data_IF_054746922706
#
_entry.id   IF_054746922706
#
_cell.length_a   1.000
_cell.length_b   1.000
_cell.length_c   1.000
_cell.angle_alpha   90.00
_cell.angle_beta   90.00
_cell.angle_gamma   90.00
#
_symmetry.space_group_name_H-M   'P 1'
#
loop_
_entity.id
_entity.type
_entity.pdbx_description
1 polymer ?
#
# COMPACT_ATOMS: atom_id res chain seq x y z
N UNK A 1 17.95 -3.47 8.44
CA UNK A 1 16.79 -3.60 9.22
C UNK A 1 16.90 -5.01 9.34
N UNK A 2 15.96 -5.46 10.97
CA UNK A 2 14.99 -6.59 10.63
C UNK A 2 13.90 -5.99 11.64
N UNK A 3 12.69 -6.02 10.94
CA UNK A 3 11.02 -5.91 11.26
C UNK A 3 10.65 -6.64 12.33
N UNK A 4 9.91 -6.20 13.09
CA UNK A 4 9.00 -6.61 13.85
C UNK A 4 7.61 -6.57 13.52
N UNK A 5 6.80 -7.30 14.66
CA UNK A 5 5.27 -7.07 14.18
C UNK A 5 4.92 -5.57 14.61
N UNK A 6 5.44 -5.03 14.99
CA UNK A 6 5.17 -3.35 15.52
C UNK A 6 5.17 -2.52 14.42
N UNK A 7 6.55 -3.12 13.27
CA UNK A 7 6.72 -2.05 12.28
C UNK A 7 5.68 -2.57 11.30
N UNK A 8 4.72 -3.65 11.04
CA UNK A 8 3.86 -4.19 9.67
C UNK A 8 2.56 -2.92 10.79
N UNK A 9 2.37 -2.83 12.02
CA UNK A 9 1.24 -2.54 12.50
C UNK A 9 1.70 -0.87 11.91
N UNK A 10 3.22 -0.28 12.04
CA UNK A 10 2.58 0.78 11.45
C UNK A 10 2.82 1.25 10.34
N UNK A 11 2.77 -0.08 9.42
CA UNK A 11 3.29 0.03 7.81
C UNK A 11 1.27 -0.34 7.38
N UNK A 12 0.60 -0.89 8.22
CA UNK A 12 -0.84 -0.95 8.02
C UNK A 12 -1.85 -0.21 8.91
N UNK A 13 -1.76 0.99 9.36
CA UNK A 13 -1.95 2.01 9.99
C UNK A 13 -1.37 3.38 9.11
N UNK A 14 -0.27 3.13 8.16
CA UNK A 14 -0.25 4.58 7.12
C UNK A 14 -0.97 4.25 6.01
N UNK A 15 -1.58 5.99 5.54
CA UNK A 15 -2.27 5.70 4.55
C UNK A 15 -1.42 5.27 2.81
N UNK A 16 0.00 5.13 3.32
CA UNK A 16 0.61 4.19 2.19
C UNK A 16 2.06 4.01 3.02
N UNK A 17 2.88 2.77 2.35
CA UNK A 17 4.24 2.65 2.99
C UNK A 17 4.39 2.11 1.70
N UNK A 18 6.34 2.26 1.70
CA UNK A 18 7.24 2.09 0.62
C UNK A 18 8.36 0.81 1.75
N UNK A 19 9.13 -0.13 1.06
CA UNK A 19 10.69 -0.14 1.80
C UNK A 19 11.89 0.25 0.69
N UNK A 20 12.27 1.53 1.29
CA UNK A 20 13.20 1.88 -0.21
C UNK A 20 14.54 0.82 0.38
N UNK A 21 15.18 1.01 -1.65
CA UNK A 21 16.07 0.27 -1.80
C UNK A 21 17.16 0.33 -1.87
N UNK A 22 17.47 1.86 -1.08
CA UNK A 22 18.59 2.82 -0.54
C UNK A 22 18.91 3.06 0.54
N UNK A 23 17.91 3.01 1.34
CA UNK A 23 18.24 2.95 3.14
C UNK A 23 17.26 1.65 3.74
N UNK A 24 18.01 1.89 4.47
CA UNK A 24 17.19 0.71 5.97
C UNK A 24 16.12 1.61 6.25
N UNK A 25 15.14 1.18 6.57
CA UNK A 25 13.70 1.57 6.89
C UNK A 25 12.60 1.32 6.20
N UNK A 26 11.29 1.98 6.52
CA UNK A 26 10.37 1.76 5.95
C UNK A 26 9.84 3.38 5.97
N UNK A 27 9.42 3.94 4.83
CA UNK A 27 8.70 5.31 4.15
C UNK A 27 7.39 5.18 4.36
N UNK A 28 6.84 5.70 4.98
CA UNK A 28 5.34 5.57 6.05
C UNK A 28 4.81 6.83 5.25
N UNK A 29 3.37 7.07 5.16
CA UNK A 29 2.60 7.99 4.23
C UNK A 29 1.61 8.33 5.54
N UNK A 30 1.19 9.40 6.05
CA UNK A 30 0.71 9.52 7.35
C UNK A 30 -0.42 11.30 6.74
N UNK A 31 -1.56 10.82 7.10
CA UNK A 31 -2.33 12.06 7.43
C UNK A 31 -2.16 12.70 8.53
N UNK A 32 -1.97 14.08 8.82
CA UNK A 32 -2.05 14.47 10.22
C UNK A 32 -2.53 16.10 9.85
N UNK A 33 -3.98 16.40 10.59
CA UNK A 33 -4.52 17.46 10.35
C UNK A 33 -5.23 18.02 9.07
N UNK A 34 -4.77 17.29 8.70
CA UNK A 34 -5.10 17.76 6.62
C UNK A 34 -4.42 17.74 5.66
N UNK A 35 -2.44 17.35 6.73
CA UNK A 35 -1.79 17.42 5.81
C UNK A 35 -1.25 15.95 5.75
N UNK A 36 -0.42 15.80 4.41
CA UNK A 36 -0.11 14.73 3.78
C UNK A 36 1.81 14.34 4.66
N UNK A 37 2.18 13.95 5.32
CA UNK A 37 3.69 13.62 5.60
C UNK A 37 4.07 12.02 5.26
N UNK A 38 5.28 12.27 4.48
CA UNK A 38 6.40 11.00 4.40
C UNK A 38 6.92 11.14 5.72
N UNK A 39 7.32 10.04 6.16
CA UNK A 39 8.03 9.48 7.25
C UNK A 39 9.08 8.40 7.12
N UNK A 40 10.53 8.55 7.63
CA UNK A 40 11.36 7.74 6.95
C UNK A 40 11.07 6.83 9.26
N UNK A 41 10.54 5.72 9.22
CA UNK A 41 10.28 4.54 10.15
C UNK A 41 11.89 3.50 10.07
N UNK A 42 12.68 3.86 11.16
CA UNK A 42 14.05 3.29 11.31
C UNK A 42 13.81 1.45 11.56
N UNK A 43 12.57 1.66 12.66
CA UNK A 43 12.54 0.34 13.34
C UNK A 43 12.38 0.85 15.24
N UNK A 44 12.72 1.71 15.50
CA UNK A 44 13.06 2.66 16.36
C UNK A 44 12.37 4.10 16.94
N UNK A 45 12.55 4.31 15.70
CA UNK A 45 12.57 6.19 15.69
C UNK A 45 11.87 7.05 14.11
N UNK A 46 11.36 7.93 14.22
CA UNK A 46 11.67 8.53 12.80
C UNK A 46 12.39 9.26 12.53
N UNK A 47 13.51 9.24 11.55
CA UNK A 47 14.48 9.52 11.04
C UNK A 47 14.77 10.93 10.32
N UNK A 48 13.27 10.98 9.43
CA UNK A 48 13.32 12.00 8.73
C UNK A 48 11.07 12.13 8.28
N UNK A 49 11.43 13.63 8.01
CA UNK A 49 9.77 13.47 7.40
C UNK A 49 10.00 14.73 6.73
N UNK A 50 9.35 14.65 5.45
CA UNK A 50 9.39 15.53 4.43
C UNK A 50 7.43 15.74 4.60
N UNK A 51 7.12 16.82 4.70
CA UNK A 51 5.93 17.62 3.72
C UNK A 51 5.33 16.84 2.64
N UNK A 52 4.55 16.30 2.34
CA UNK A 52 4.04 15.94 0.68
C UNK A 52 2.97 17.19 0.35
N UNK A 53 1.92 17.17 0.67
CA UNK A 53 0.71 17.67 0.53
C UNK A 53 -0.16 18.38 1.45
N UNK A 54 -1.00 19.60 1.34
CA UNK A 54 -2.33 19.99 1.90
C UNK A 54 -3.36 19.59 1.60
N UNK A 55 -4.40 20.13 2.23
CA UNK A 55 -5.88 19.98 2.14
C UNK A 55 -6.28 18.31 1.88
N UNK A 56 -5.63 17.38 2.00
CA UNK A 56 -5.68 15.93 1.96
C UNK A 56 -6.91 15.44 2.98
N UNK A 57 -7.93 14.87 2.30
CA UNK A 57 -9.08 14.24 2.92
C UNK A 57 -8.58 13.85 4.32
N UNK A 58 -9.31 13.38 5.25
CA UNK A 58 -9.14 13.02 6.49
C UNK A 58 -9.35 11.52 6.35
N UNK A 59 -8.43 10.67 7.05
CA UNK A 59 -7.94 9.13 6.46
C UNK A 59 -7.79 8.60 5.57
N UNK A 60 -7.17 10.01 4.42
CA UNK A 60 -6.83 9.50 3.17
C UNK A 60 -5.99 8.17 2.62
N UNK A 61 -6.91 7.40 1.67
CA UNK A 61 -6.09 6.59 0.77
C UNK A 61 -4.58 6.78 0.57
N UNK A 62 -3.50 6.36 0.47
CA UNK A 62 -2.58 6.45 0.25
C UNK A 62 -2.39 5.24 -0.83
N UNK A 63 -1.34 5.38 -2.23
CA UNK A 63 -0.78 4.29 -3.10
C UNK A 63 0.69 5.31 -3.06
N UNK A 64 1.91 4.40 -2.66
CA UNK A 64 3.76 4.68 -2.46
C UNK A 64 3.73 3.81 -3.95
N UNK A 65 3.85 4.11 -4.99
CA UNK A 65 5.05 3.89 -6.27
C UNK A 65 6.17 4.32 -5.88
N UNK A 66 7.00 2.93 -5.71
CA UNK A 66 8.98 3.19 -5.70
C UNK A 66 9.36 2.19 -7.01
N UNK A 67 9.85 3.24 -7.83
CA UNK A 67 10.58 2.81 -8.68
C UNK A 67 12.60 2.65 -8.06
N UNK A 68 13.36 2.18 -9.15
CA UNK A 68 14.64 2.49 -8.97
C UNK A 68 15.03 4.16 -9.06
N UNK A 69 14.70 4.27 -9.57
CA UNK A 69 15.38 6.15 -9.96
C UNK A 69 13.33 7.00 -9.72
N UNK A 70 12.48 6.56 -9.65
CA UNK A 70 11.27 7.44 -9.41
C UNK A 70 10.37 6.75 -7.76
N UNK A 71 9.49 8.03 -7.65
CA UNK A 71 8.99 7.92 -6.78
C UNK A 71 7.59 8.87 -6.62
N UNK A 72 6.51 7.90 -6.54
CA UNK A 72 5.72 8.73 -6.43
C UNK A 72 3.95 7.96 -5.75
N UNK A 73 3.69 9.14 -4.98
CA UNK A 73 2.43 8.41 -4.37
C UNK A 73 1.01 9.27 -4.71
N UNK A 74 0.22 8.91 -4.51
CA UNK A 74 -0.96 9.06 -4.99
C UNK A 74 -2.00 9.04 -4.09
N UNK A 75 -2.90 9.83 -3.79
CA UNK A 75 -3.60 9.95 -2.23
C UNK A 75 -4.67 11.26 -3.35
N UNK A 76 -6.05 10.98 -2.07
CA UNK A 76 -7.38 11.63 -2.25
C UNK A 76 -7.40 13.22 -1.10
N UNK A 77 -8.01 14.61 -1.86
CA UNK A 77 -8.07 15.76 -1.30
C UNK A 77 -9.49 15.43 -0.71
N UNK A 78 -8.95 16.77 0.01
CA UNK A 78 -10.99 16.89 0.74
C UNK A 78 -12.23 16.90 0.14
N UNK A 79 -11.81 17.07 -1.62
CA UNK A 79 -12.63 17.23 -2.49
C UNK A 79 -13.54 15.64 -3.09
N UNK A 80 -12.45 14.86 -2.28
CA UNK A 80 -12.62 13.29 -3.01
C UNK A 80 -11.68 13.03 -4.48
N UNK A 81 -11.14 14.22 -4.76
CA UNK A 81 -9.97 13.87 -6.06
C UNK A 81 -8.84 13.20 -6.13
N UNK A 82 -8.72 12.54 -6.96
CA UNK A 82 -7.09 11.99 -6.87
C UNK A 82 -6.57 12.57 -7.34
N UNK A 83 -5.42 12.84 -6.20
CA UNK A 83 -3.87 13.71 -6.39
C UNK A 83 -2.90 12.55 -6.99
N UNK A 84 -1.77 13.48 -7.37
CA UNK A 84 -0.57 12.34 -7.51
C UNK A 84 0.74 13.59 -7.89
N UNK A 85 1.79 13.22 -7.15
CA UNK A 85 2.18 13.52 -6.60
C UNK A 85 3.80 12.79 -6.77
N UNK A 86 4.88 13.90 -7.46
CA UNK A 86 6.39 12.82 -7.63
C UNK A 86 7.72 13.75 -6.99
N UNK A 87 7.90 12.67 -6.69
CA UNK A 87 9.20 13.05 -5.61
C UNK A 87 10.74 13.90 -6.54
N UNK A 88 11.02 14.95 -6.48
CA UNK A 88 11.76 15.91 -7.39
C UNK A 88 13.28 15.52 -6.24
N UNK A 89 14.27 14.71 -7.00
CA UNK A 89 15.45 14.27 -5.57
C UNK A 89 16.46 15.92 -5.61
N UNK A 90 16.44 16.60 -7.35
CA UNK A 90 17.06 17.99 -6.90
C UNK A 90 16.72 18.99 -5.89
N UNK A 91 15.58 19.08 -5.73
CA UNK A 91 14.78 19.86 -4.56
C UNK A 91 14.60 19.18 -3.55
N UNK A 92 14.70 18.13 -3.22
CA UNK A 92 14.56 17.26 -2.18
C UNK A 92 13.09 16.91 -1.21
N UNK A 93 12.12 17.22 -2.71
CA UNK A 93 10.64 18.02 -2.21
C UNK A 93 9.57 17.20 -3.18
N UNK A 94 8.53 16.95 -2.84
CA UNK A 94 7.42 16.25 -3.29
C UNK A 94 6.41 17.55 -4.17
N UNK A 95 6.51 17.41 -5.56
CA UNK A 95 5.67 18.40 -6.48
C UNK A 95 4.73 17.44 -7.17
N UNK A 96 3.67 18.12 -7.50
CA UNK A 96 2.89 18.18 -7.85
C UNK A 96 2.36 17.93 -9.35
N UNK A 97 2.12 16.65 -9.76
CA UNK A 97 2.24 15.85 -11.25
C UNK A 97 1.05 17.02 -12.17
N UNK A 98 1.10 17.72 -12.91
CA UNK A 98 0.05 18.00 -13.61
C UNK A 98 -0.75 16.93 -14.43
N UNK A 99 -1.81 16.50 -14.96
CA UNK A 99 -2.25 15.46 -15.90
C UNK A 99 -3.67 16.05 -16.31
N UNK A 100 -3.28 15.05 -17.54
CA UNK A 100 -5.09 15.60 -18.33
C UNK A 100 -6.22 14.99 -17.30
N UNK A 101 -7.12 15.71 -17.65
CA UNK A 101 -8.86 15.65 -16.84
C UNK A 101 -8.43 15.70 -15.22
N UNK A 102 -6.87 16.72 -14.63
CA UNK A 102 -6.88 16.78 -12.76
C UNK A 102 -8.62 17.18 -12.90
N UNK A 103 -9.00 16.99 -11.94
CA UNK A 103 -10.40 17.41 -11.14
C UNK A 103 -11.40 16.73 -11.43
N UNK A 104 -11.33 15.38 -12.59
CA UNK A 104 -12.47 14.95 -13.15
C UNK A 104 -12.30 13.16 -12.47
N UNK A 105 -11.46 12.54 -11.28
CA UNK A 105 -11.39 11.36 -11.08
C UNK A 105 -11.27 11.45 -9.69
N UNK A 106 -12.61 11.54 -9.74
CA UNK A 106 -13.58 11.46 -8.30
C UNK A 106 -13.34 9.93 -7.75
N UNK A 107 -12.53 10.02 -6.61
CA UNK A 107 -12.69 8.81 -5.44
C UNK A 107 -13.95 8.41 -4.57
N UNK A 108 -14.32 7.27 -4.52
CA UNK A 108 -15.67 6.93 -3.34
C UNK A 108 -14.82 7.33 -2.17
N UNK A 109 -16.00 7.72 -1.29
CA UNK A 109 -15.52 7.74 -0.03
C UNK A 109 -15.08 7.13 0.66
N UNK A 110 -15.25 5.77 0.76
CA UNK A 110 -15.04 4.86 1.09
C UNK A 110 -13.76 3.80 0.75
N UNK A 111 -13.36 4.25 -0.35
CA UNK A 111 -12.78 3.78 -1.45
C UNK A 111 -11.17 3.59 -0.59
N UNK A 112 -10.00 2.35 -1.49
CA UNK A 112 -8.43 2.24 -1.34
C UNK A 112 -8.06 2.22 -2.84
N UNK A 113 -6.93 2.79 -2.64
CA UNK A 113 -5.77 2.88 -3.38
C UNK A 113 -4.89 1.97 -3.28
N UNK A 114 -4.96 1.11 -4.60
CA UNK A 114 -3.75 -0.13 -5.11
C UNK A 114 -3.18 0.13 -6.29
N UNK A 115 -1.97 -0.28 -5.80
CA UNK A 115 -1.33 0.01 -7.55
C UNK A 115 -0.21 -0.96 -8.09
N UNK A 116 0.97 -0.50 -8.73
CA UNK A 116 1.95 -1.00 -9.18
C UNK A 116 2.58 -0.30 -10.35
N UNK A 117 3.90 0.04 -10.32
CA UNK A 117 4.91 -0.01 -12.16
C UNK A 117 4.61 -1.23 -12.57
N UNK A 118 4.08 -0.82 -13.94
CA UNK A 118 4.35 -2.08 -14.66
C UNK A 118 5.18 -1.43 -16.05
N UNK A 119 5.85 -2.32 -16.82
CA UNK A 119 6.83 -1.73 -18.20
C UNK A 119 5.98 -0.93 -18.64
N UNK A 120 4.73 -1.18 -18.92
CA UNK A 120 3.55 -0.03 -19.49
C UNK A 120 3.22 1.46 -18.81
N UNK A 121 4.20 1.81 -17.16
CA UNK A 121 3.83 2.93 -16.85
C UNK A 121 2.93 2.48 -15.69
N UNK A 122 2.76 3.48 -14.65
CA UNK A 122 1.66 3.04 -13.22
C UNK A 122 0.65 2.79 -13.50
N UNK A 123 0.01 1.80 -12.68
CA UNK A 123 -1.17 1.70 -12.79
C UNK A 123 -1.80 1.73 -11.47
N UNK A 124 -2.97 2.05 -11.09
CA UNK A 124 -3.70 2.97 -10.28
C UNK A 124 -4.73 2.19 -10.57
N UNK A 125 -5.69 1.49 -8.99
CA UNK A 125 -7.06 0.99 -9.02
C UNK A 125 -7.65 1.59 -7.79
N UNK A 126 -8.65 2.21 -8.11
CA UNK A 126 -9.74 2.58 -6.90
C UNK A 126 -11.18 2.34 -7.15
N UNK A 127 -12.11 2.73 -6.17
CA UNK A 127 -13.50 2.77 -6.10
C UNK A 127 -13.90 4.15 -7.29
N UNK A 128 -14.75 4.66 -7.70
CA UNK A 128 -15.07 5.60 -8.69
C UNK A 128 -16.36 5.47 -7.61
N UNK A 129 -17.82 6.77 -8.36
CA UNK A 129 -18.61 7.37 -6.90
C UNK A 129 -19.50 6.47 -7.47
N UNK A 130 -19.82 5.89 -8.71
CA UNK A 130 -20.83 5.03 -9.40
C UNK A 130 -20.77 3.84 -9.22
N UNK A 131 -19.71 3.06 -7.82
CA UNK A 131 -19.53 2.09 -7.25
C UNK A 131 -19.11 1.01 -8.29
N UNK A 132 -18.23 0.06 -7.65
CA UNK A 132 -17.35 -0.54 -8.61
C UNK A 132 -15.48 -0.64 -8.75
N UNK A 133 -14.54 -1.14 -9.06
CA UNK A 133 -13.24 -0.68 -9.03
C UNK A 133 -12.66 -0.36 -10.76
N UNK A 134 -12.32 0.88 -10.47
CA UNK A 134 -11.67 1.03 -11.70
C UNK A 134 -10.37 1.11 -11.56
N UNK A 135 -9.85 0.81 -12.52
CA UNK A 135 -8.52 0.32 -12.84
C UNK A 135 -7.75 1.24 -14.37
N UNK A 136 -6.64 2.13 -13.79
CA UNK A 136 -6.19 3.11 -14.60
C UNK A 136 -4.58 2.48 -14.79
N UNK A 137 -4.36 3.20 -16.30
CA UNK A 137 -2.84 3.20 -16.59
C UNK A 137 -2.53 4.57 -16.54
N UNK A 138 -1.33 5.26 -16.05
CA UNK A 138 -0.86 6.75 -16.20
C UNK A 138 0.14 6.25 -17.66
N UNK A 139 0.15 6.86 -18.77
CA UNK A 139 1.21 6.77 -19.88
C UNK A 139 1.85 7.99 -19.88
N UNK A 140 3.63 7.85 -20.38
CA UNK A 140 4.09 8.77 -20.67
C UNK A 140 3.75 10.32 -20.46
N UNK A 141 3.04 10.63 -21.17
CA UNK A 141 2.00 12.05 -21.23
C UNK A 141 0.88 12.64 -20.01
N UNK A 142 1.73 11.78 -18.82
CA UNK A 142 0.87 12.42 -17.58
C UNK A 142 -1.02 11.75 -17.66
N UNK A 143 -1.66 10.64 -18.09
CA UNK A 143 -2.30 10.76 -18.93
C UNK A 143 -3.30 9.38 -18.01
N UNK A 144 -4.07 9.49 -17.38
CA UNK A 144 -5.17 8.31 -17.17
C UNK A 144 -5.71 7.42 -18.12
N UNK A 145 -5.32 6.69 -18.36
CA UNK A 145 -5.64 5.53 -19.81
C UNK A 145 -7.04 4.61 -18.96
N UNK A 146 -8.22 4.83 -19.24
CA UNK A 146 -8.82 3.48 -18.50
C UNK A 146 -8.36 1.88 -18.71
N UNK A 147 -7.96 0.92 -18.16
CA UNK A 147 -7.80 -0.23 -18.04
C UNK A 147 -9.53 -1.14 -18.11
N UNK A 148 -9.44 -2.43 -18.59
CA UNK A 148 -10.67 -3.12 -18.90
C UNK A 148 -11.52 -3.14 -17.52
N UNK A 149 -12.67 -3.33 -17.31
CA UNK A 149 -13.54 -3.80 -16.00
C UNK A 149 -12.64 -5.01 -15.34
N UNK A 150 -12.68 -4.63 -13.98
CA UNK A 150 -12.22 -5.36 -13.29
C UNK A 150 -13.51 -6.50 -12.93
N UNK A 151 -13.34 -7.76 -12.94
CA UNK A 151 -14.89 -8.65 -12.60
C UNK A 151 -15.28 -8.76 -11.34
N UNK A 152 -14.96 -8.00 -10.45
CA UNK A 152 -15.55 -7.82 -9.12
C UNK A 152 -16.64 -7.26 -8.83
N UNK A 153 -17.60 -7.36 -8.09
CA UNK A 153 -18.26 -7.07 -7.00
C UNK A 153 -17.72 -6.85 -5.82
N UNK A 154 -16.92 -6.23 -4.84
CA UNK A 154 -16.82 -5.90 -4.19
C UNK A 154 -17.60 -4.55 -3.45
N UNK A 155 -17.87 -4.72 -1.57
CA UNK A 155 -18.34 -4.00 -1.31
C UNK A 155 -17.57 -2.83 -1.00
N UNK A 156 -18.14 -1.26 -0.88
CA UNK A 156 -17.15 -0.24 -1.12
C UNK A 156 -16.34 0.09 0.25
N UNK A 157 -15.05 0.29 -0.09
CA UNK A 157 -13.81 0.04 0.91
C UNK A 157 -13.43 -1.28 1.17
N UNK A 158 -13.48 -1.92 0.72
CA UNK A 158 -13.11 -3.16 0.30
C UNK A 158 -11.49 -3.41 0.42
N UNK A 159 -10.03 -3.51 1.17
CA UNK A 159 -8.93 -3.48 0.93
C UNK A 159 -8.41 -4.25 -0.08
N UNK A 160 -7.99 -3.98 -0.95
CA UNK A 160 -7.41 -4.54 -2.10
C UNK A 160 -5.69 -4.04 -2.45
N UNK A 161 -5.09 -5.14 -3.20
CA UNK A 161 -3.81 -4.80 -3.12
C UNK A 161 -3.27 -5.45 -4.18
N UNK A 162 -2.53 -4.39 -5.28
CA UNK A 162 -2.18 -4.65 -6.91
C UNK A 162 -0.59 -5.37 -6.43
N UNK A 163 -0.48 -6.34 -7.06
CA UNK A 163 0.60 -6.89 -7.15
C UNK A 163 1.32 -7.45 -8.47
N UNK A 164 2.32 -6.59 -9.09
CA UNK A 164 2.77 -7.08 -10.22
C UNK A 164 3.73 -8.23 -10.30
N UNK A 165 3.55 -9.59 -11.00
CA UNK A 165 4.48 -10.56 -10.71
C UNK A 165 5.24 -10.50 -11.87
N UNK A 166 6.62 -11.59 -11.49
CA UNK A 166 7.52 -11.23 -12.51
C UNK A 166 7.45 -12.00 -14.27
N UNK A 167 6.25 -11.92 -14.25
CA UNK A 167 5.48 -12.98 -15.64
C UNK A 167 4.80 -11.45 -16.26
N UNK A 168 5.10 -10.47 -15.81
CA UNK A 168 3.99 -9.33 -16.27
C UNK A 168 2.43 -9.32 -16.06
N UNK A 169 2.28 -10.34 -14.69
CA UNK A 169 0.94 -10.59 -14.73
C UNK A 169 0.49 -9.74 -13.12
N UNK A 170 -0.17 -8.86 -13.65
CA UNK A 170 -1.08 -8.29 -12.50
C UNK A 170 -2.21 -9.07 -11.77
N UNK A 171 -1.65 -9.15 -10.47
CA UNK A 171 -3.07 -9.75 -9.72
C UNK A 171 -2.97 -8.44 -8.77
N UNK A 172 -4.65 -8.85 -8.56
CA UNK A 172 -5.57 -7.95 -7.43
C UNK A 172 -5.85 -8.95 -6.92
N UNK A 173 -5.45 -8.56 -5.04
CA UNK A 173 -5.38 -9.45 -3.67
C UNK A 173 -6.95 -8.30 -3.10
N UNK A 174 -7.65 -9.20 -2.42
CA UNK A 174 -8.95 -8.48 -1.60
C UNK A 174 -9.52 -9.56 -0.94
N UNK A 175 -9.94 -9.58 0.07
CA UNK A 175 -10.41 -10.10 1.37
C UNK A 175 -12.01 -10.67 0.71
N UNK A 176 -11.76 -11.63 0.80
CA UNK A 176 -13.62 -11.85 0.49
C UNK A 176 -14.61 -12.24 1.20
N UNK A 177 -15.71 -12.03 1.49
CA UNK A 177 -16.35 -11.67 2.25
C UNK A 177 -16.77 -13.34 3.17
N UNK A 178 -16.33 -13.24 4.53
CA UNK A 178 -16.59 -14.42 5.49
C UNK A 178 -17.68 -14.68 5.55
N UNK A 179 -18.46 -15.88 5.61
CA UNK A 179 -19.75 -16.30 6.47
C UNK A 179 -20.05 -15.46 7.21
N UNK A 180 -18.59 -15.63 8.35
CA UNK A 180 -18.67 -14.72 10.15
C UNK A 180 -17.89 -13.26 9.64
N UNK A 181 -19.68 -12.84 10.39
CA UNK A 181 -20.31 -11.24 10.02
C UNK A 181 -18.94 -9.92 10.98
N UNK A 182 -18.36 -10.73 12.06
CA UNK A 182 -17.60 -9.95 13.20
C UNK A 182 -16.47 -9.39 13.32
N UNK A 183 -15.40 -9.83 11.91
CA UNK A 183 -14.34 -9.98 11.95
C UNK A 183 -13.85 -9.72 10.31
N UNK A 184 -13.26 -8.48 10.28
CA UNK A 184 -13.04 -8.07 8.65
C UNK A 184 -11.55 -7.22 8.66
N UNK A 185 -10.76 -7.95 7.41
CA UNK A 185 -9.27 -7.54 7.42
C UNK A 185 -9.75 -6.02 6.90
N UNK A 186 -9.14 -4.90 7.77
CA UNK A 186 -9.40 -4.08 7.33
C UNK A 186 -8.19 -2.91 6.90
N UNK A 187 -6.85 -3.85 7.04
CA UNK A 187 -5.52 -3.28 5.92
C UNK A 187 -4.91 -4.60 5.61
N UNK A 188 -4.28 -4.43 4.70
CA UNK A 188 -2.94 -5.95 4.68
C UNK A 188 -1.95 -5.82 3.62
N UNK A 189 -0.97 -6.58 3.80
CA UNK A 189 0.59 -6.36 3.04
C UNK A 189 0.77 -7.71 2.37
N UNK A 190 0.60 -7.49 0.61
CA UNK A 190 1.05 -9.19 0.68
C UNK A 190 2.87 -8.93 0.03
N UNK A 191 3.61 -10.29 0.57
CA UNK A 191 4.76 -10.87 0.68
C UNK A 191 4.69 -11.67 -0.12
N UNK A 192 5.35 -11.18 -1.67
CA UNK A 192 5.78 -11.99 -2.55
C UNK A 192 7.21 -13.08 -1.50
N UNK A 193 7.07 -14.73 -2.12
CA UNK A 193 8.01 -15.24 -1.92
C UNK A 193 8.65 -15.39 -2.80
N UNK A 194 9.67 -16.06 -2.84
CA UNK A 194 10.64 -17.05 -3.91
C UNK A 194 10.64 -17.55 -4.73
N UNK A 195 9.33 -18.75 -4.76
CA UNK A 195 8.80 -19.81 -5.35
C UNK A 195 7.73 -19.25 -5.92
N UNK A 196 7.16 -17.82 -5.52
CA UNK A 196 6.15 -17.24 -6.28
C UNK A 196 5.01 -17.20 -5.19
N UNK A 197 5.09 -18.03 -4.46
CA UNK A 197 3.82 -18.12 -3.47
C UNK A 197 3.57 -16.50 -3.16
N UNK A 198 2.52 -16.33 -2.45
CA UNK A 198 1.90 -15.21 -1.55
C UNK A 198 1.76 -15.22 0.11
N UNK A 199 2.45 -14.84 0.65
CA UNK A 199 1.87 -14.92 1.95
C UNK A 199 1.25 -13.59 2.17
N UNK A 200 0.59 -13.23 3.49
CA UNK A 200 -0.15 -11.69 3.81
C UNK A 200 -0.01 -11.60 5.29
N UNK A 201 0.44 -10.10 5.60
CA UNK A 201 0.06 -9.63 7.11
C UNK A 201 -0.89 -9.35 6.68
N UNK A 202 -1.91 -9.12 7.90
CA UNK A 202 -3.13 -8.56 8.31
C UNK A 202 -3.62 -8.10 9.19
N UNK A 203 -4.39 -6.71 9.32
CA UNK A 203 -5.04 -6.43 10.51
C UNK A 203 -6.23 -6.53 10.43
N UNK A 204 -7.28 -6.78 11.72
CA UNK A 204 -8.41 -7.36 11.37
C UNK A 204 -9.22 -6.35 12.65
N UNK A 205 -10.56 -5.79 12.18
CA UNK A 205 -11.48 -4.75 12.68
C UNK A 205 -11.30 -5.36 14.28
N UNK A 206 -11.20 -6.11 14.42
CA UNK A 206 -10.90 -6.85 16.15
C UNK A 206 -9.72 -6.30 16.93
N UNK A 207 -8.67 -6.19 16.13
CA UNK A 207 -7.48 -5.29 16.29
C UNK A 207 -6.63 -6.64 16.45
N UNK A 208 -6.64 -8.16 16.39
CA UNK A 208 -5.51 -8.74 16.08
C UNK A 208 -5.13 -8.83 14.78
N UNK A 209 -3.60 -8.96 15.08
CA UNK A 209 -2.44 -8.63 13.72
C UNK A 209 -2.36 -10.53 13.69
N UNK A 210 -2.77 -10.65 12.26
CA UNK A 210 -2.41 -11.90 11.40
C UNK A 210 -1.71 -12.25 10.25
N UNK A 211 -0.86 -13.22 10.32
CA UNK A 211 -0.30 -14.05 9.55
C UNK A 211 -0.94 -14.91 8.58
N UNK A 212 -0.94 -14.63 6.82
CA UNK A 212 -1.85 -16.26 6.20
C UNK A 212 -0.48 -16.15 5.48
N UNK A 213 -0.49 -17.80 5.32
CA UNK A 213 0.90 -18.24 4.78
C UNK A 213 0.11 -18.63 3.39
N UNK A 214 0.65 -19.30 2.44
CA UNK A 214 0.55 -19.43 1.22
C UNK A 214 -0.60 -20.71 1.13
N UNK A 215 -0.03 -21.50 2.14
CA UNK A 215 -0.93 -22.77 2.35
C UNK A 215 -2.55 -22.60 3.12
N UNK A 216 -2.84 -21.17 3.28
CA UNK A 216 -4.14 -20.70 3.71
C UNK A 216 -4.33 -20.87 5.20
N UNK A 217 -2.78 -20.89 6.19
CA UNK A 217 -2.49 -21.08 7.12
C UNK A 217 -2.81 -19.41 7.96
N UNK A 218 -3.81 -19.63 9.14
CA UNK A 218 -3.91 -18.54 9.46
C UNK A 218 -3.32 -18.38 11.41
N UNK A 219 -2.25 -17.58 11.26
CA UNK A 219 -1.24 -17.88 12.37
C UNK A 219 -1.94 -16.18 12.84
N UNK A 220 -2.20 -15.95 13.97
CA UNK A 220 -2.81 -14.72 15.41
C UNK A 220 -1.59 -14.65 15.44
N UNK A 221 -0.54 -13.14 15.56
CA UNK A 221 0.84 -13.02 16.25
C UNK A 221 0.66 -11.78 17.20
N UNK A 222 -0.60 -11.27 17.12
CA UNK A 222 -1.04 -10.97 18.78
C UNK A 222 -2.19 -9.69 18.35
N UNK A 223 -2.38 -8.74 19.20
CA UNK A 223 -3.34 -7.31 19.20
C UNK A 223 -3.28 -6.27 19.14
N UNK A 224 -3.45 -5.28 18.33
CA UNK A 224 -2.79 -4.07 18.11
C UNK A 224 -4.01 -3.33 19.24
N UNK A 225 -4.02 -2.26 19.74
CA UNK A 225 -4.24 -1.36 20.52
C UNK A 225 -4.17 0.19 20.59
N UNK A 226 -4.18 1.02 19.96
CA UNK A 226 -4.21 2.26 19.61
C UNK A 226 -2.99 2.21 18.86
N UNK A 227 -2.26 1.28 17.82
CA UNK A 227 -1.04 1.52 17.41
C UNK A 227 -0.33 0.53 17.86
N UNK A 228 -0.57 -0.11 18.97
CA UNK A 228 0.45 -0.83 19.92
C UNK A 228 0.78 -2.17 19.69
N UNK A 229 1.70 -3.06 19.09
CA UNK A 229 1.49 -4.35 19.22
C UNK A 229 1.33 -5.04 20.62
N UNK A 230 1.23 -5.86 20.94
CA UNK A 230 1.06 -6.82 21.99
C UNK A 230 1.06 -8.35 21.67
N UNK A 231 1.87 -9.09 21.56
CA UNK A 231 2.19 -10.28 21.13
C UNK A 231 1.69 -11.42 22.36
N UNK A 232 1.21 -12.10 22.08
CA UNK A 232 0.52 -13.26 22.32
C UNK A 232 1.61 -14.11 23.11
N UNK A 233 2.09 -14.40 22.19
CA UNK A 233 3.53 -15.69 22.75
C UNK A 233 4.97 -15.31 22.49
N UNK A 234 5.88 -15.53 23.03
CA UNK A 234 7.27 -14.68 22.62
C UNK A 234 7.74 -15.91 21.18
N UNK A 235 7.23 -17.06 21.19
CA UNK A 235 7.40 -17.72 19.99
C UNK A 235 7.19 -16.92 18.51
N UNK A 236 5.98 -16.63 18.43
CA UNK A 236 5.33 -15.65 17.22
C UNK A 236 6.28 -14.19 16.96
N UNK A 237 7.13 -14.38 18.16
CA UNK A 237 7.80 -12.91 17.70
C UNK A 237 8.76 -12.39 16.88
N UNK A 238 9.05 -13.94 16.42
CA UNK A 238 10.40 -14.32 15.43
C UNK A 238 10.59 -15.03 14.53
N UNK A 239 10.93 -14.32 13.58
CA UNK A 239 11.96 -14.41 11.94
C UNK A 239 11.35 -15.06 10.74
N UNK A 240 9.96 -15.25 10.92
CA UNK A 240 9.41 -16.45 9.39
C UNK A 240 9.00 -14.67 8.42
N UNK A 241 7.90 -14.15 8.89
CA UNK A 241 7.27 -13.24 8.21
C UNK A 241 8.57 -12.18 7.39
N UNK A 242 9.44 -11.96 8.15
CA UNK A 242 11.15 -11.19 7.76
C UNK A 242 11.61 -11.81 6.24
N UNK A 243 11.93 -12.62 6.55
CA UNK A 243 12.58 -13.47 5.37
C UNK A 243 12.10 -13.50 4.49
N UNK A 244 10.49 -13.69 4.41
CA UNK A 244 9.86 -13.48 2.91
C UNK A 244 9.84 -11.82 2.45
N UNK A 245 9.77 -11.04 3.18
CA UNK A 245 9.94 -9.40 2.49
C UNK A 245 11.44 -9.23 2.25
N UNK A 246 12.59 -9.44 2.70
CA UNK A 246 13.90 -9.48 2.00
C UNK A 246 13.82 -9.77 0.91
N UNK A 247 13.35 -10.89 0.61
CA UNK A 247 13.57 -12.26 -0.75
C UNK A 247 12.90 -11.01 -1.45
N UNK A 248 11.24 -11.17 -1.37
CA UNK A 248 9.78 -10.94 -2.22
C UNK A 248 10.88 -8.98 -2.72
N UNK A 249 11.14 -8.03 -2.18
CA UNK A 249 11.38 -6.94 -2.51
C UNK A 249 13.13 -7.53 -3.82
N UNK A 250 13.86 -8.03 -2.94
CA UNK A 250 14.92 -8.19 -3.75
C UNK A 250 14.76 -9.48 -5.56
N UNK A 251 13.70 -9.77 -5.31
CA UNK A 251 13.36 -11.02 -6.34
C UNK A 251 12.48 -9.82 -7.31
N UNK A 252 11.65 -8.84 -6.94
CA UNK A 252 10.81 -7.72 -7.94
C UNK A 252 11.68 -6.98 -8.25
N UNK A 253 12.77 -6.18 -7.38
CA UNK A 253 13.96 -5.23 -7.98
C UNK A 253 15.13 -6.29 -8.65
N UNK A 254 15.50 -7.22 -8.78
CA UNK A 254 16.13 -8.18 -9.88
C UNK A 254 15.39 -8.15 -11.02
N UNK A 255 14.06 -8.59 -11.26
CA UNK A 255 13.65 -8.68 -12.46
C UNK A 255 13.50 -7.17 -13.46
N UNK A 256 12.96 -6.14 -13.04
CA UNK A 256 13.29 -4.52 -13.46
C UNK A 256 13.98 -4.52 -14.12
N UNK A 257 15.28 -5.14 -14.00
CA UNK A 257 16.71 -4.87 -14.52
C UNK A 257 16.80 -5.41 -15.55
N UNK A 258 15.81 -6.32 -16.22
CA UNK A 258 16.10 -7.04 -17.44
C UNK A 258 14.80 -6.84 -18.88
#
# INVERSE_FOLDING_TARGET
MDFKPQDFVHYLLAAAGAFPHDQPGISLISEEDGDLIEKLWTGTEIANQVFVASDVRKNTPGLYLLGEEERSILFVDKSDILQWYRYDPDEEEWSEVEYDNKGKLTVHQSSRLSGCLSPGGEIVIFEGPENGLQAYRVTDGEKFETLPPLPTDLEPGTPHQAVLLGDDTLHLLFPYPSSNHDEKIVSFIVIPQGDGSLELCALMSGGALVQVKANGQITELGTVKQGRFTAHTSEECGIELMLGIKKGIKAVAHKMKK
#
